data_IF_410237904392
#
_entry.id   IF_410237904392
#
_cell.length_a   1.000
_cell.length_b   1.000
_cell.length_c   1.000
_cell.angle_alpha   90.00
_cell.angle_beta   90.00
_cell.angle_gamma   90.00
#
_symmetry.space_group_name_H-M   'P 1'
#
loop_
_entity.id
_entity.type
_entity.pdbx_description
1 polymer ?
#
# COMPACT_ATOMS: atom_id res chain seq x y z
N UNK A 1 -57.62 -55.76 -18.82
CA UNK A 1 -58.09 -54.66 -17.41
C UNK A 1 -57.01 -54.20 -16.80
N UNK A 2 -56.83 -52.94 -17.06
CA UNK A 2 -55.67 -51.93 -16.80
C UNK A 2 -54.44 -51.45 -17.23
N UNK A 3 -54.69 -51.27 -18.80
CA UNK A 3 -53.70 -50.40 -19.73
C UNK A 3 -53.84 -49.10 -19.18
N UNK A 4 -52.19 -48.62 -19.54
CA UNK A 4 -51.83 -47.57 -20.69
C UNK A 4 -52.54 -46.30 -20.55
N UNK A 5 -52.69 -45.34 -19.21
CA UNK A 5 -52.81 -44.32 -19.15
C UNK A 5 -51.97 -43.06 -18.51
N UNK A 6 -50.76 -43.38 -18.79
CA UNK A 6 -49.97 -42.45 -17.70
C UNK A 6 -48.74 -41.82 -18.53
N UNK A 7 -48.54 -41.67 -20.05
CA UNK A 7 -47.68 -41.44 -20.77
C UNK A 7 -47.58 -40.38 -21.47
N UNK A 8 -48.87 -39.54 -21.14
CA UNK A 8 -48.77 -38.01 -22.53
C UNK A 8 -49.66 -37.06 -21.92
N UNK A 9 -48.62 -36.91 -21.01
CA UNK A 9 -48.64 -35.66 -20.69
C UNK A 9 -47.62 -34.72 -20.12
N UNK A 10 -46.47 -34.81 -21.12
CA UNK A 10 -45.36 -33.87 -21.07
C UNK A 10 -44.80 -33.05 -22.40
N UNK A 11 -45.93 -33.00 -23.07
CA UNK A 11 -46.03 -32.24 -24.53
C UNK A 11 -46.62 -31.32 -25.31
N UNK A 12 -47.23 -30.18 -23.79
CA UNK A 12 -47.57 -29.45 -24.94
C UNK A 12 -47.57 -28.25 -23.66
N UNK A 13 -46.36 -27.55 -23.34
CA UNK A 13 -46.42 -26.42 -22.73
C UNK A 13 -44.83 -25.42 -22.82
N UNK A 14 -44.01 -25.49 -23.81
CA UNK A 14 -42.88 -24.79 -24.22
C UNK A 14 -42.96 -24.04 -25.37
N UNK A 15 -44.41 -24.07 -26.35
CA UNK A 15 -44.48 -23.17 -27.67
C UNK A 15 -45.16 -22.05 -27.54
N UNK A 16 -44.56 -20.94 -26.19
CA UNK A 16 -45.42 -19.79 -26.37
C UNK A 16 -44.75 -18.83 -25.36
N UNK A 17 -43.66 -18.56 -25.18
CA UNK A 17 -42.74 -17.81 -24.41
C UNK A 17 -40.92 -17.24 -25.17
N UNK A 18 -41.58 -17.25 -26.22
CA UNK A 18 -40.58 -16.35 -27.22
C UNK A 18 -40.18 -14.70 -27.80
N UNK A 19 -41.84 -14.34 -28.03
CA UNK A 19 -41.37 -13.34 -28.10
C UNK A 19 -41.79 -11.96 -27.84
N UNK A 20 -41.44 -11.84 -26.58
CA UNK A 20 -41.85 -10.45 -25.83
C UNK A 20 -40.50 -9.91 -25.40
N UNK A 21 -39.18 -10.85 -25.56
CA UNK A 21 -38.02 -10.40 -24.99
C UNK A 21 -37.10 -9.82 -25.88
N UNK A 22 -37.58 -9.61 -27.27
CA UNK A 22 -36.98 -8.86 -28.52
C UNK A 22 -37.06 -7.22 -28.43
N UNK A 23 -37.96 -6.52 -27.67
CA UNK A 23 -38.30 -4.96 -27.82
C UNK A 23 -37.50 -4.42 -27.30
N UNK A 24 -37.35 -4.68 -26.09
CA UNK A 24 -36.38 -3.87 -25.07
C UNK A 24 -34.36 -4.11 -25.13
N UNK A 25 -34.04 -4.17 -26.03
CA UNK A 25 -32.63 -4.50 -25.83
C UNK A 25 -32.15 -3.28 -27.28
N UNK A 26 -31.60 -1.86 -26.91
CA UNK A 26 -31.25 -0.96 -27.19
C UNK A 26 -30.43 -1.40 -28.55
N UNK A 27 -29.78 -1.11 -29.60
CA UNK A 27 -29.28 -1.22 -30.98
C UNK A 27 -27.92 -1.27 -30.06
N UNK A 28 -27.28 -2.76 -30.01
CA UNK A 28 -25.71 -2.76 -29.81
C UNK A 28 -25.05 -2.34 -31.03
N UNK A 29 -24.27 -1.48 -30.76
CA UNK A 29 -23.39 -0.95 -31.98
C UNK A 29 -22.63 -2.16 -32.28
N UNK A 30 -22.49 -2.17 -33.78
CA UNK A 30 -22.09 -3.13 -34.94
C UNK A 30 -20.22 -3.48 -34.33
N UNK A 31 -20.09 -2.49 -33.48
CA UNK A 31 -18.47 -2.68 -32.78
C UNK A 31 -18.11 -3.74 -31.80
N UNK A 32 -19.12 -3.81 -31.00
CA UNK A 32 -19.23 -4.72 -29.88
C UNK A 32 -19.65 -6.35 -30.48
N UNK A 33 -20.07 -6.60 -31.33
CA UNK A 33 -20.19 -7.95 -32.53
C UNK A 33 -19.06 -8.47 -32.65
N UNK A 34 -18.05 -7.59 -33.16
CA UNK A 34 -16.72 -8.19 -33.90
C UNK A 34 -15.84 -8.38 -32.47
N UNK A 35 -16.30 -7.71 -31.16
CA UNK A 35 -15.04 -8.16 -30.39
C UNK A 35 -15.34 -9.64 -29.76
N UNK A 36 -16.76 -9.78 -29.96
CA UNK A 36 -17.06 -11.11 -28.96
C UNK A 36 -16.56 -12.64 -29.95
N UNK A 37 -16.53 -12.38 -31.42
CA UNK A 37 -16.29 -13.27 -32.40
C UNK A 37 -14.73 -13.32 -32.25
N UNK A 38 -14.05 -12.59 -31.95
CA UNK A 38 -12.19 -12.67 -31.48
C UNK A 38 -11.64 -13.37 -30.28
N UNK A 39 -12.60 -13.78 -29.22
CA UNK A 39 -12.43 -14.29 -28.17
C UNK A 39 -12.66 -15.77 -28.19
N UNK A 40 -13.25 -16.52 -28.90
CA UNK A 40 -13.79 -17.05 -29.25
C UNK A 40 -12.33 -18.17 -30.10
N UNK A 41 -11.88 -17.58 -31.13
CA UNK A 41 -10.76 -17.78 -31.79
C UNK A 41 -9.60 -18.16 -31.10
N UNK A 42 -9.44 -17.71 -29.94
CA UNK A 42 -8.15 -17.95 -29.49
C UNK A 42 -8.27 -19.58 -28.61
N UNK A 43 -9.12 -19.94 -27.75
CA UNK A 43 -10.25 -20.84 -27.41
C UNK A 43 -9.70 -22.37 -28.28
N UNK A 44 -9.33 -22.42 -29.77
CA UNK A 44 -9.87 -23.38 -30.34
C UNK A 44 -8.02 -23.87 -30.19
N UNK A 45 -6.88 -23.15 -30.05
CA UNK A 45 -5.63 -23.68 -30.37
C UNK A 45 -5.08 -23.86 -29.42
N UNK A 46 -5.56 -24.07 -28.44
CA UNK A 46 -4.73 -24.75 -26.80
C UNK A 46 -5.07 -26.13 -26.56
N UNK A 47 -6.10 -26.75 -27.45
CA UNK A 47 -6.68 -28.01 -27.07
C UNK A 47 -5.52 -29.05 -27.65
N UNK A 48 -4.86 -29.16 -28.14
CA UNK A 48 -4.01 -29.96 -29.43
C UNK A 48 -2.44 -30.03 -28.70
N UNK A 49 -1.81 -29.53 -27.63
CA UNK A 49 -0.66 -29.92 -26.96
C UNK A 49 -0.57 -30.42 -26.13
N UNK A 50 -1.24 -31.11 -25.35
CA UNK A 50 -1.42 -32.05 -23.91
C UNK A 50 -1.74 -33.28 -23.91
N UNK A 51 -0.94 -33.92 -25.00
CA UNK A 51 -1.35 -35.48 -25.17
C UNK A 51 0.11 -36.59 -25.29
N UNK A 52 1.37 -35.35 -25.44
CA UNK A 52 2.60 -36.13 -24.99
C UNK A 52 3.72 -36.22 -23.94
N UNK A 53 2.66 -35.23 -23.08
CA UNK A 53 3.98 -34.74 -21.64
C UNK A 53 3.66 -36.15 -20.73
N UNK A 54 2.58 -36.61 -21.05
CA UNK A 54 2.74 -37.71 -19.88
C UNK A 54 2.99 -39.17 -19.48
N UNK A 55 4.12 -39.35 -20.80
CA UNK A 55 4.84 -40.86 -21.03
C UNK A 55 6.19 -40.44 -20.74
N UNK A 56 6.68 -39.69 -20.73
CA UNK A 56 7.96 -39.04 -19.63
C UNK A 56 8.35 -38.88 -18.62
N UNK A 57 6.94 -38.42 -17.72
CA UNK A 57 6.90 -38.55 -16.42
C UNK A 57 7.40 -40.16 -15.45
N UNK A 58 6.50 -41.20 -15.90
CA UNK A 58 6.22 -42.53 -15.44
C UNK A 58 8.10 -43.00 -15.34
N UNK A 59 8.85 -43.07 -16.32
CA UNK A 59 10.17 -43.32 -16.45
C UNK A 59 10.93 -42.87 -15.47
N UNK A 60 11.41 -41.38 -15.52
CA UNK A 60 11.76 -40.19 -14.57
C UNK A 60 11.64 -40.75 -13.17
N UNK A 61 9.96 -40.95 -12.42
CA UNK A 61 10.05 -41.38 -11.30
C UNK A 61 11.08 -42.89 -11.07
N UNK A 62 10.81 -43.87 -11.82
CA UNK A 62 11.36 -45.28 -11.55
C UNK A 62 12.85 -44.92 -11.54
N UNK A 63 13.35 -44.09 -12.30
CA UNK A 63 14.58 -43.54 -12.46
C UNK A 63 15.21 -43.41 -10.93
N UNK A 64 14.69 -42.47 -10.20
CA UNK A 64 14.79 -41.92 -8.91
C UNK A 64 14.78 -43.22 -7.92
N UNK A 65 13.66 -43.47 -7.92
CA UNK A 65 12.83 -44.64 -6.83
C UNK A 65 14.38 -45.95 -7.34
N UNK A 66 14.88 -46.35 -8.49
CA UNK A 66 15.66 -47.13 -8.68
C UNK A 66 17.02 -46.60 -7.84
N UNK A 67 17.28 -45.58 -7.86
CA UNK A 67 18.54 -44.47 -7.38
C UNK A 67 18.73 -44.61 -6.04
N UNK A 68 17.37 -44.27 -5.64
CA UNK A 68 17.59 -44.94 -3.46
C UNK A 68 17.99 -45.83 -3.60
N UNK A 69 17.14 -46.80 -4.09
CA UNK A 69 17.69 -48.65 -3.94
C UNK A 69 19.02 -48.87 -3.94
N UNK A 70 20.08 -48.19 -4.62
CA UNK A 70 21.38 -48.22 -4.92
C UNK A 70 22.20 -47.17 -4.14
N UNK A 71 21.43 -46.28 -3.14
CA UNK A 71 22.73 -45.64 -2.34
C UNK A 71 22.96 -46.32 -1.22
N UNK A 72 24.81 -46.30 -1.58
CA UNK A 72 25.11 -47.55 -0.19
C UNK A 72 24.23 -46.86 1.08
N UNK A 73 23.94 -47.50 2.17
CA UNK A 73 23.76 -47.42 3.51
C UNK A 73 25.39 -47.38 4.26
N UNK A 74 25.97 -46.23 3.93
CA UNK A 74 27.23 -45.46 4.92
C UNK A 74 26.57 -45.17 5.98
N UNK A 75 26.65 -46.54 6.62
CA UNK A 75 26.20 -47.15 8.20
C UNK A 75 28.07 -46.61 8.55
N UNK A 76 28.09 -44.84 9.41
CA UNK A 76 29.27 -44.57 9.73
C UNK A 76 28.75 -43.89 10.67
N UNK A 77 28.64 -44.70 12.31
CA UNK A 77 28.58 -44.29 12.95
C UNK A 77 30.09 -43.80 14.05
N UNK A 78 30.41 -42.50 13.64
CA UNK A 78 31.17 -41.85 14.59
C UNK A 78 30.65 -41.54 16.39
N UNK A 79 30.80 -42.33 17.09
CA UNK A 79 30.30 -41.57 18.30
C UNK A 79 30.21 -39.81 18.25
N UNK A 80 29.42 -39.01 17.64
CA UNK A 80 29.34 -37.98 18.56
C UNK A 80 29.11 -37.40 20.23
N UNK A 81 30.31 -37.33 20.67
CA UNK A 81 29.92 -36.71 22.46
C UNK A 81 28.69 -36.00 22.56
N UNK A 82 28.34 -36.95 23.31
CA UNK A 82 26.76 -36.62 23.95
C UNK A 82 27.52 -35.28 24.09
N UNK A 83 26.06 -34.56 24.20
CA UNK A 83 26.53 -32.84 24.55
C UNK A 83 26.03 -32.81 25.95
N UNK A 84 26.77 -32.96 26.78
CA UNK A 84 26.28 -32.51 28.18
C UNK A 84 25.89 -31.19 28.39
N UNK A 85 24.25 -31.25 28.28
CA UNK A 85 23.68 -30.08 28.52
C UNK A 85 24.02 -30.20 29.64
N UNK A 86 25.50 -29.22 30.09
CA UNK A 86 25.32 -28.05 31.48
C UNK A 86 23.92 -27.26 31.49
N UNK A 87 23.02 -27.81 31.59
CA UNK A 87 22.04 -26.58 32.68
C UNK A 87 22.63 -25.92 33.14
N UNK A 88 23.04 -25.06 32.02
CA UNK A 88 23.00 -23.56 32.39
C UNK A 88 21.76 -22.60 33.12
N UNK A 89 21.75 -22.71 34.30
CA UNK A 89 20.57 -22.16 34.82
C UNK A 89 20.54 -20.77 33.80
N UNK A 90 18.91 -20.92 33.50
CA UNK A 90 18.69 -19.89 32.88
C UNK A 90 18.86 -18.35 33.78
N UNK A 91 19.98 -17.80 33.54
CA UNK A 91 19.38 -16.23 34.12
C UNK A 91 18.55 -15.80 33.01
N UNK A 92 17.22 -15.73 33.70
CA UNK A 92 16.43 -15.25 33.12
C UNK A 92 16.89 -13.99 31.17
N UNK A 93 16.80 -14.17 30.85
CA UNK A 93 16.69 -13.93 29.35
C UNK A 93 16.08 -12.76 29.47
N UNK A 94 16.56 -11.40 29.43
CA UNK A 94 15.92 -10.26 29.54
C UNK A 94 14.58 -10.33 28.90
N UNK A 95 13.12 -9.93 29.77
CA UNK A 95 11.98 -10.51 29.36
C UNK A 95 11.87 -9.48 28.02
N UNK A 96 10.69 -10.00 27.42
CA UNK A 96 10.65 -8.84 25.87
C UNK A 96 10.14 -7.61 26.06
N UNK A 97 10.61 -6.70 25.55
CA UNK A 97 10.06 -5.82 26.50
C UNK A 97 8.35 -5.11 25.72
N UNK A 98 7.85 -5.97 27.68
CA UNK A 98 6.70 -4.76 27.54
C UNK A 98 6.25 -4.08 27.25
N UNK A 99 5.40 -3.27 25.98
CA UNK A 99 4.57 -2.12 26.39
C UNK A 99 3.46 -1.93 27.35
N UNK A 100 3.47 -0.85 28.10
CA UNK A 100 2.37 -0.31 29.06
C UNK A 100 1.96 0.86 28.78
N UNK A 101 0.49 1.20 28.85
CA UNK A 101 -0.19 2.19 28.43
C UNK A 101 -0.16 2.94 29.31
N UNK A 102 -0.11 4.95 28.88
CA UNK A 102 0.06 6.20 29.42
C UNK A 102 -1.97 6.29 29.49
N UNK A 103 -2.12 6.09 30.92
CA UNK A 103 -3.25 6.58 31.47
C UNK A 103 -3.73 7.50 30.68
N UNK A 104 -3.06 8.87 30.66
CA UNK A 104 -3.29 9.92 30.26
C UNK A 104 -2.52 10.77 30.32
N UNK A 105 -1.62 10.97 29.13
CA UNK A 105 -0.84 10.80 28.17
C UNK A 105 -0.95 12.40 27.78
N UNK A 106 0.12 13.35 28.02
CA UNK A 106 0.46 14.69 27.60
C UNK A 106 0.58 14.86 25.77
N UNK A 107 -0.31 15.34 25.37
CA UNK A 107 0.26 15.21 23.96
C UNK A 107 1.65 15.83 23.44
N UNK A 108 2.60 14.88 22.91
CA UNK A 108 3.63 15.69 22.27
C UNK A 108 4.09 16.11 20.90
N UNK A 109 3.08 15.76 20.03
CA UNK A 109 2.61 15.59 18.88
C UNK A 109 1.43 16.06 17.86
N UNK A 110 1.47 17.71 17.33
CA UNK A 110 -0.24 17.57 16.45
C UNK A 110 0.16 17.76 14.85
N UNK A 111 -1.03 17.14 14.25
CA UNK A 111 -1.23 17.06 13.10
C UNK A 111 -2.56 17.75 12.49
N UNK A 112 -2.28 18.78 12.78
CA UNK A 112 -2.84 20.03 12.06
C UNK A 112 -3.14 20.20 10.61
N UNK A 113 -4.50 19.27 10.00
CA UNK A 113 -4.75 19.36 8.65
C UNK A 113 -6.20 19.70 8.74
N UNK A 114 -6.81 20.52 7.04
CA UNK A 114 -8.10 20.91 7.37
C UNK A 114 -9.24 19.81 7.27
N UNK A 115 -8.33 18.55 6.38
CA UNK A 115 -9.21 17.47 5.93
C UNK A 115 -9.37 16.71 7.36
N UNK A 116 -8.80 16.89 8.19
CA UNK A 116 -9.09 16.12 9.61
C UNK A 116 -9.27 17.00 10.58
N UNK A 117 -9.45 18.25 10.25
CA UNK A 117 -10.45 18.99 11.68
C UNK A 117 -11.86 19.09 11.96
N UNK A 118 -12.77 17.77 11.24
CA UNK A 118 -13.71 17.42 11.26
C UNK A 118 -13.85 15.95 11.87
N UNK A 119 -13.07 15.49 12.11
CA UNK A 119 -12.50 14.34 12.15
C UNK A 119 -12.21 13.80 13.71
N UNK A 120 -12.82 12.98 14.67
CA UNK A 120 -12.43 12.87 15.92
C UNK A 120 -11.69 12.12 16.01
N UNK A 121 -10.75 12.42 17.08
CA UNK A 121 -9.20 12.45 17.33
C UNK A 121 -9.32 12.12 18.24
N UNK A 122 -8.58 10.87 18.46
CA UNK A 122 -7.92 9.86 19.53
C UNK A 122 -6.11 10.26 19.41
N UNK A 123 -5.67 10.58 21.30
CA UNK A 123 -4.31 10.23 21.74
C UNK A 123 -4.18 9.47 22.33
N UNK A 124 -3.28 8.26 22.16
CA UNK A 124 -2.79 7.71 23.20
C UNK A 124 -1.31 7.92 22.59
N UNK A 125 -0.78 7.09 23.94
CA UNK A 125 0.72 6.67 24.10
C UNK A 125 0.99 5.39 25.00
N UNK A 126 2.14 5.06 24.42
CA UNK A 126 2.62 3.33 25.34
C UNK A 126 4.35 3.75 25.57
N UNK A 127 4.79 3.19 26.81
CA UNK A 127 6.24 3.66 27.26
C UNK A 127 6.44 1.75 26.84
N UNK A 128 7.63 1.80 26.84
CA UNK A 128 8.65 0.68 26.82
C UNK A 128 8.77 0.59 28.41
N UNK A 129 8.63 -0.89 29.18
CA UNK A 129 8.81 -1.05 30.13
C UNK A 129 10.52 -1.51 30.21
N UNK A 130 11.54 -1.51 29.15
CA UNK A 130 12.79 -1.78 29.18
C UNK A 130 13.38 -0.46 28.32
N UNK A 131 13.70 0.49 28.70
CA UNK A 131 14.61 1.87 28.18
C UNK A 131 13.32 2.48 28.45
N UNK A 132 14.13 4.14 27.91
CA UNK A 132 13.56 5.10 27.36
C UNK A 132 12.31 5.40 26.07
N UNK A 133 11.81 4.21 25.36
CA UNK A 133 11.22 4.20 24.57
C UNK A 133 9.49 4.45 24.79
N UNK A 134 9.39 5.43 24.35
CA UNK A 134 7.45 6.32 23.70
C UNK A 134 7.50 6.06 22.58
N UNK A 135 5.98 5.49 22.33
CA UNK A 135 5.37 5.51 21.24
C UNK A 135 3.94 6.68 21.23
N UNK A 136 3.95 7.34 20.55
CA UNK A 136 2.67 8.05 20.70
C UNK A 136 2.14 7.94 19.14
N UNK A 137 0.44 7.70 19.14
CA UNK A 137 -0.60 7.58 18.55
C UNK A 137 -1.61 8.82 17.83
N UNK A 138 -1.55 9.05 17.07
CA UNK A 138 -2.39 9.76 16.65
C UNK A 138 -3.67 9.35 15.84
N UNK A 139 -4.45 9.03 16.29
CA UNK A 139 -6.30 8.12 15.64
C UNK A 139 -7.16 9.01 15.20
N UNK A 140 -7.45 9.28 13.98
CA UNK A 140 -8.34 10.35 13.34
C UNK A 140 -9.72 9.10 13.16
N UNK A 141 -10.45 9.36 13.21
CA UNK A 141 -11.88 8.48 13.01
C UNK A 141 -11.82 7.18 12.96
N UNK A 142 -12.71 6.19 12.32
CA UNK A 142 -12.44 4.85 12.46
C UNK A 142 -12.50 4.37 11.62
N UNK A 143 -11.63 2.87 11.65
CA UNK A 143 -11.56 1.85 10.74
C UNK A 143 -12.76 1.26 9.88
N UNK A 144 -14.40 1.25 11.00
CA UNK A 144 -15.22 0.27 10.36
C UNK A 144 -16.27 1.36 9.19
N UNK A 145 -15.77 2.94 9.31
CA UNK A 145 -16.84 3.50 8.77
C UNK A 145 -16.41 4.41 7.34
N UNK A 146 -15.94 3.13 6.23
CA UNK A 146 -15.78 3.35 4.97
C UNK A 146 -15.89 4.86 4.51
N UNK A 147 -17.27 5.33 4.79
CA UNK A 147 -18.12 7.17 4.14
C UNK A 147 -17.14 7.98 5.00
N UNK A 148 -16.15 7.84 5.95
CA UNK A 148 -15.21 9.08 6.11
C UNK A 148 -14.22 8.55 6.85
N UNK A 149 -13.41 9.47 6.51
CA UNK A 149 -12.14 9.58 6.81
C UNK A 149 -11.25 8.56 7.93
N UNK A 150 -10.16 7.35 7.61
CA UNK A 150 -9.91 7.34 8.79
C UNK A 150 -8.22 7.09 8.30
N UNK A 151 -7.53 7.81 9.88
CA UNK A 151 -5.47 7.55 9.90
C UNK A 151 -5.27 7.30 10.91
N UNK A 152 -4.05 6.61 10.98
CA UNK A 152 -3.16 6.82 12.25
C UNK A 152 -1.77 7.12 11.56
N UNK A 153 -1.49 7.86 12.83
CA UNK A 153 0.04 8.22 12.48
C UNK A 153 0.63 7.06 13.96
N UNK A 154 1.55 6.39 13.74
CA UNK A 154 2.63 6.16 15.13
C UNK A 154 3.85 7.62 14.97
N UNK A 155 4.19 7.97 15.97
CA UNK A 155 5.49 8.34 16.13
C UNK A 155 6.13 8.06 17.15
N UNK A 156 7.20 6.81 17.17
CA UNK A 156 8.64 6.32 17.93
C UNK A 156 9.56 7.20 18.03
N UNK A 157 10.16 6.89 19.41
CA UNK A 157 11.58 7.21 19.61
C UNK A 157 12.44 5.80 19.44
N UNK A 158 13.14 5.68 18.49
CA UNK A 158 13.90 4.44 18.28
C UNK A 158 14.92 3.83 19.43
N UNK A 159 15.37 5.03 20.10
CA UNK A 159 16.69 5.49 20.62
C UNK A 159 17.76 4.93 19.56
N UNK A 160 19.35 5.04 20.53
CA UNK A 160 20.81 4.46 19.63
C UNK A 160 20.54 2.89 19.70
N UNK A 161 19.29 2.44 20.20
CA UNK A 161 19.08 0.71 20.18
C UNK A 161 18.31 0.43 19.25
N UNK A 162 17.62 0.86 18.37
CA UNK A 162 16.95 0.01 17.49
C UNK A 162 17.67 -0.95 16.78
N UNK A 163 16.94 -1.80 17.10
CA UNK A 163 17.22 -3.37 15.72
C UNK A 163 17.31 -2.84 14.26
N UNK A 164 17.76 -4.02 13.84
CA UNK A 164 17.66 -3.56 12.27
C UNK A 164 16.56 -3.79 12.14
N UNK A 165 15.93 -2.71 11.14
CA UNK A 165 14.32 -2.40 10.90
C UNK A 165 14.14 -3.65 10.10
N UNK A 166 12.73 -4.21 10.40
CA UNK A 166 11.69 -5.48 9.83
C UNK A 166 11.56 -4.87 8.25
N UNK A 167 11.28 -5.88 7.71
CA UNK A 167 10.45 -5.18 6.68
C UNK A 167 9.10 -4.82 6.62
N UNK A 168 8.87 -3.63 5.32
CA UNK A 168 7.88 -3.02 5.75
C UNK A 168 6.71 -3.27 5.68
N UNK A 169 6.19 -4.73 5.06
CA UNK A 169 4.99 -5.08 5.66
C UNK A 169 4.87 -6.01 6.86
N UNK A 170 6.17 -6.47 6.98
CA UNK A 170 5.86 -6.57 9.01
C UNK A 170 5.81 -6.07 10.07
N UNK A 171 6.34 -4.70 9.45
CA UNK A 171 5.87 -3.86 10.69
C UNK A 171 4.28 -3.09 10.56
N UNK A 172 3.98 -3.06 9.36
CA UNK A 172 2.87 -2.73 8.91
C UNK A 172 1.79 -3.90 9.49
N UNK A 173 1.98 -4.81 9.25
CA UNK A 173 1.22 -5.51 9.65
C UNK A 173 0.93 -5.87 11.35
N UNK A 174 2.49 -6.04 11.76
CA UNK A 174 2.45 -5.86 13.25
C UNK A 174 1.82 -4.74 13.71
N UNK A 175 1.23 -3.72 13.42
CA UNK A 175 1.24 -2.14 13.65
C UNK A 175 -0.62 -2.39 13.20
N UNK A 176 -0.62 -2.75 12.61
CA UNK A 176 -2.37 -2.85 11.77
C UNK A 176 -3.04 -3.49 13.18
N UNK A 177 -2.91 -5.08 13.32
CA UNK A 177 -2.92 -6.04 14.32
C UNK A 177 -2.80 -4.89 16.00
N UNK A 178 -2.37 -4.54 16.12
CA UNK A 178 -1.63 -3.55 17.54
C UNK A 178 -3.06 -2.32 17.58
N UNK A 179 -3.39 -1.49 16.42
CA UNK A 179 -4.85 -1.38 16.42
C UNK A 179 -5.92 -1.44 15.46
N UNK A 180 -6.30 -3.12 15.90
CA UNK A 180 -7.23 -4.24 16.10
C UNK A 180 -8.16 -4.40 14.62
N UNK A 181 -7.11 -3.81 13.46
CA UNK A 181 -7.58 -3.89 11.61
C UNK A 181 -6.17 -5.16 11.33
N UNK A 182 -6.91 -5.39 9.97
CA UNK A 182 -6.14 -6.50 9.68
C UNK A 182 -5.27 -5.79 8.16
N UNK A 183 -4.46 -6.26 7.63
CA UNK A 183 -3.70 -5.98 6.43
C UNK A 183 -4.67 -7.10 5.54
N UNK A 184 -5.23 -6.84 4.30
CA UNK A 184 -6.08 -7.65 3.65
C UNK A 184 -5.03 -7.55 2.51
N UNK A 185 -4.59 -6.98 1.72
CA UNK A 185 -3.54 -6.71 0.78
C UNK A 185 -2.33 -5.19 0.81
N UNK A 186 -1.40 -5.51 0.36
CA UNK A 186 -0.25 -4.73 0.47
C UNK A 186 -0.03 -4.91 -1.14
N UNK A 187 0.50 -3.78 -1.67
CA UNK A 187 1.61 -3.80 -2.80
C UNK A 187 2.90 -3.47 -2.30
N UNK A 188 4.31 -4.42 -3.06
CA UNK A 188 5.51 -3.08 -2.50
C UNK A 188 5.65 -1.91 -2.00
N UNK A 189 6.60 -2.09 -1.68
CA UNK A 189 6.88 -0.59 -0.95
C UNK A 189 7.74 0.15 -2.13
N UNK A 190 7.20 1.26 -2.18
CA UNK A 190 7.63 2.31 -3.34
C UNK A 190 8.33 3.82 -2.53
N UNK A 191 8.94 4.67 -2.44
CA UNK A 191 9.85 5.62 -2.22
C UNK A 191 8.81 6.93 -2.07
N UNK A 192 8.37 7.36 -1.18
CA UNK A 192 7.68 8.61 -0.34
C UNK A 192 8.42 9.80 -0.29
N UNK A 193 8.87 10.97 -0.95
CA UNK A 193 9.79 11.92 -0.37
C UNK A 193 8.80 12.91 0.72
N UNK A 194 8.67 13.41 1.75
CA UNK A 194 8.14 14.13 3.02
C UNK A 194 9.60 15.25 3.45
N UNK A 195 9.18 16.43 4.07
CA UNK A 195 10.41 16.82 4.63
C UNK A 195 10.44 16.25 5.79
N UNK A 196 10.11 15.49 6.40
CA UNK A 196 11.32 13.88 7.51
C UNK A 196 11.67 13.19 6.22
N UNK A 197 12.35 13.46 5.40
CA UNK A 197 13.18 12.71 4.34
C UNK A 197 12.13 11.72 3.47
N UNK A 198 13.22 10.58 2.96
CA UNK A 198 12.50 9.38 2.24
C UNK A 198 12.29 8.53 3.08
N UNK A 199 10.73 8.30 2.50
CA UNK A 199 10.04 6.84 3.46
C UNK A 199 9.62 5.75 2.37
N UNK A 200 9.36 4.82 3.07
CA UNK A 200 8.38 4.11 1.94
C UNK A 200 6.63 4.05 2.49
N UNK A 201 6.13 4.09 1.35
CA UNK A 201 4.38 4.05 1.21
C UNK A 201 4.15 2.56 0.53
N UNK A 202 3.04 1.77 0.43
CA UNK A 202 2.10 1.58 -0.25
C UNK A 202 0.93 1.42 -0.11
N UNK A 203 0.24 0.83 -1.24
CA UNK A 203 -1.09 0.51 -1.27
C UNK A 203 -1.75 -0.32 -1.10
N UNK A 204 -2.70 -0.31 0.44
CA UNK A 204 -3.04 -1.13 1.19
C UNK A 204 -4.52 -1.29 1.06
N UNK A 205 -4.86 -2.37 1.82
CA UNK A 205 -6.46 -2.93 2.29
C UNK A 205 -6.10 -3.11 3.26
N UNK A 206 -7.08 -2.25 4.18
CA UNK A 206 -7.10 -3.15 5.51
C UNK A 206 -8.62 -2.89 6.08
N UNK A 207 -8.80 -3.78 6.97
CA UNK A 207 -10.33 -4.81 7.58
C UNK A 207 -10.42 -4.77 8.64
N UNK A 208 -11.78 -3.91 9.24
CA UNK A 208 -12.06 -3.65 10.55
C UNK A 208 -12.82 -4.20 10.60
N UNK A 209 -13.93 -5.31 11.07
CA UNK A 209 -15.59 -5.69 11.26
C UNK A 209 -15.99 -6.04 10.07
N UNK A 210 -15.09 -6.64 9.32
CA UNK A 210 -15.70 -6.98 8.28
C UNK A 210 -15.51 -5.91 6.96
N UNK A 211 -15.46 -4.37 7.20
CA UNK A 211 -15.60 -3.37 6.78
C UNK A 211 -13.98 -3.18 6.16
N UNK A 212 -13.72 -3.54 4.83
CA UNK A 212 -12.36 -2.95 3.77
C UNK A 212 -12.57 -2.25 3.41
N UNK A 213 -11.11 -1.33 3.74
CA UNK A 213 -11.17 0.06 2.78
C UNK A 213 -9.79 -0.10 2.12
N UNK A 214 -9.72 0.88 1.08
CA UNK A 214 -8.46 1.36 0.05
C UNK A 214 -7.69 2.18 1.06
N UNK A 215 -6.36 2.06 1.41
CA UNK A 215 -5.41 3.27 2.20
C UNK A 215 -3.81 3.41 1.60
N UNK A 216 -3.40 4.32 1.73
CA UNK A 216 -1.94 4.35 2.14
C UNK A 216 -1.12 4.44 3.05
N UNK A 217 -0.09 2.97 2.97
CA UNK A 217 0.70 2.96 4.30
C UNK A 217 1.95 3.69 3.97
N UNK A 218 2.54 3.95 5.13
CA UNK A 218 3.45 4.72 5.18
C UNK A 218 4.43 4.29 6.60
N UNK A 219 6.20 4.03 6.16
CA UNK A 219 7.13 4.24 7.21
C UNK A 219 7.91 4.63 6.97
N UNK A 220 8.49 5.65 8.01
CA UNK A 220 9.85 6.21 8.22
C UNK A 220 10.58 5.60 9.31
N UNK A 221 11.66 4.53 8.92
CA UNK A 221 12.64 4.04 9.79
C UNK A 221 14.26 3.95 9.69
N UNK A 222 14.78 5.35 8.93
CA UNK A 222 16.21 5.57 9.00
C UNK A 222 16.87 4.86 10.31
N UNK A 223 17.53 4.04 9.28
CA UNK A 223 18.59 3.15 10.71
C UNK A 223 19.58 4.03 11.48
N UNK A 224 19.81 4.12 12.94
CA UNK A 224 20.58 5.18 13.43
C UNK A 224 19.76 6.90 14.00
N UNK A 225 18.82 7.09 13.52
CA UNK A 225 17.58 8.00 13.58
C UNK A 225 16.97 8.26 14.47
N UNK A 226 16.68 8.65 15.28
CA UNK A 226 15.74 8.60 17.13
C UNK A 226 13.95 9.04 16.04
N UNK A 227 13.98 9.18 15.43
CA UNK A 227 12.46 9.44 14.60
C UNK A 227 11.51 8.50 13.90
N UNK A 228 11.14 8.02 14.16
CA UNK A 228 10.18 6.46 13.64
C UNK A 228 8.83 6.92 13.04
N UNK A 229 8.35 7.07 11.63
CA UNK A 229 6.96 7.05 11.64
C UNK A 229 6.65 6.07 10.92
N UNK A 230 5.31 5.61 11.16
CA UNK A 230 4.57 4.61 10.80
C UNK A 230 3.06 4.39 10.65
N UNK A 231 2.59 4.19 9.77
CA UNK A 231 0.81 5.11 9.95
C UNK A 231 0.17 4.47 8.21
N UNK A 232 -0.90 4.88 8.29
CA UNK A 232 -1.70 4.74 7.19
C UNK A 232 -2.80 6.09 7.23
N UNK A 233 -2.69 6.11 5.83
CA UNK A 233 -4.20 6.84 5.17
C UNK A 233 -5.22 6.45 4.31
N UNK A 234 -6.75 6.19 4.78
CA UNK A 234 -7.82 5.99 4.10
C UNK A 234 -8.94 6.64 4.07
N UNK A 235 -8.96 7.56 2.99
CA UNK A 235 -9.84 8.38 2.25
C UNK A 235 -11.32 8.29 2.71
N UNK A 236 -12.47 8.59 2.22
CA UNK A 236 -13.73 8.32 2.27
C UNK A 236 -13.78 7.67 1.16
N UNK A 237 -14.44 6.47 0.95
CA UNK A 237 -14.79 5.75 -0.20
C UNK A 237 -14.82 6.19 -1.18
N UNK A 238 -14.81 6.04 -2.57
CA UNK A 238 -14.86 6.71 -3.90
C UNK A 238 -13.92 7.60 -4.28
N UNK A 239 -13.23 8.00 -2.89
CA UNK A 239 -12.16 9.04 -3.66
C UNK A 239 -10.65 8.41 -3.76
N UNK A 240 -9.61 8.70 -4.97
CA UNK A 240 -8.51 8.36 -4.86
C UNK A 240 -7.20 8.83 -3.99
N UNK A 241 -6.53 8.20 -3.36
CA UNK A 241 -5.54 8.48 -2.83
C UNK A 241 -4.19 9.19 -3.09
N UNK A 242 -3.63 10.27 -3.25
CA UNK A 242 -2.65 10.35 -4.22
C UNK A 242 -1.44 10.37 -3.22
N UNK A 243 -0.26 9.81 -3.45
CA UNK A 243 1.24 9.85 -3.12
C UNK A 243 1.32 11.42 -2.36
N UNK A 244 1.16 12.20 -3.17
CA UNK A 244 1.41 14.02 -2.86
C UNK A 244 0.21 14.55 -1.36
N UNK A 245 -0.51 13.79 -1.52
CA UNK A 245 -1.77 14.18 -0.63
C UNK A 245 -1.42 13.49 0.39
N UNK A 246 -1.00 12.34 0.47
CA UNK A 246 -0.06 11.66 1.96
C UNK A 246 1.24 12.74 2.44
N UNK A 247 2.09 13.07 1.58
CA UNK A 247 3.47 13.47 1.64
C UNK A 247 2.59 14.96 2.88
N UNK A 248 2.02 15.82 2.08
CA UNK A 248 1.86 16.98 2.57
C UNK A 248 0.62 17.14 3.65
N UNK A 249 0.08 15.75 3.97
CA UNK A 249 -0.44 15.43 5.20
C UNK A 249 0.70 15.01 6.48
N UNK A 250 1.66 14.18 6.29
CA UNK A 250 2.25 13.75 7.22
C UNK A 250 3.69 15.15 7.54
N UNK A 251 3.76 16.16 6.30
CA UNK A 251 4.39 17.65 6.28
C UNK A 251 4.02 18.36 7.72
N UNK A 252 2.52 18.16 7.65
CA UNK A 252 2.01 19.23 9.21
C UNK A 252 2.22 18.47 10.29
N UNK A 253 2.73 16.93 10.53
CA UNK A 253 3.15 16.78 12.00
C UNK A 253 4.26 17.49 12.51
N UNK A 254 3.90 18.25 13.77
CA UNK A 254 4.69 19.22 14.44
C UNK A 254 4.27 18.54 16.23
N UNK A 255 5.81 19.05 16.67
CA UNK A 255 6.13 19.01 18.11
C UNK A 255 5.11 19.83 18.68
N UNK A 256 3.98 19.65 19.72
CA UNK A 256 2.93 20.68 20.23
C UNK A 256 2.55 20.52 21.79
N UNK A 257 3.79 19.85 22.35
CA UNK A 257 4.42 19.78 23.75
C UNK A 257 5.91 19.88 23.93
N UNK A 258 5.89 19.93 25.28
CA UNK A 258 7.47 20.33 26.16
C UNK A 258 8.32 18.99 25.76
N UNK A 259 8.78 18.84 24.60
CA UNK A 259 9.58 17.68 24.35
C UNK A 259 11.14 17.43 24.90
N UNK A 260 11.59 16.80 25.58
CA UNK A 260 12.81 16.41 26.41
C UNK A 260 13.70 15.68 25.65
N UNK A 261 13.67 15.08 24.68
CA UNK A 261 14.46 14.36 23.30
C UNK A 261 14.77 15.18 22.82
N UNK A 262 16.27 15.55 22.74
CA UNK A 262 16.98 16.74 21.80
C UNK A 262 17.24 16.08 20.40
N UNK A 263 17.23 14.48 20.34
CA UNK A 263 17.53 13.88 19.01
C UNK A 263 16.31 14.05 18.23
N UNK A 264 15.37 14.06 19.17
CA UNK A 264 13.54 14.03 17.94
C UNK A 264 14.00 15.40 17.74
N UNK A 265 13.79 16.69 18.80
CA UNK A 265 13.40 17.73 18.51
C UNK A 265 14.28 18.15 17.46
N UNK A 266 15.83 17.87 17.20
CA UNK A 266 16.25 17.96 16.14
C UNK A 266 16.29 17.58 14.62
N UNK A 267 15.30 16.38 14.47
CA UNK A 267 14.85 15.70 13.70
C UNK A 267 13.60 16.44 13.01
N UNK A 268 13.03 17.24 14.15
CA UNK A 268 11.52 17.91 13.40
C UNK A 268 12.29 19.60 13.13
N UNK A 269 13.42 19.78 14.00
CA UNK A 269 13.76 21.25 13.21
C UNK A 269 14.68 20.98 12.00
N UNK A 270 15.19 19.86 11.36
CA UNK A 270 15.56 19.28 10.15
C UNK A 270 14.60 19.44 9.25
N UNK A 271 13.86 18.84 9.98
CA UNK A 271 12.42 18.64 8.66
C UNK A 271 12.08 20.09 8.19
N UNK A 272 11.97 21.11 9.45
CA UNK A 272 11.00 22.09 9.33
C UNK A 272 12.16 23.17 8.51
N UNK A 273 13.26 23.26 8.61
CA UNK A 273 14.76 23.63 7.66
C UNK A 273 14.24 23.15 5.92
N UNK A 274 13.71 21.72 5.91
CA UNK A 274 13.21 21.06 4.52
C UNK A 274 12.09 22.05 4.06
N UNK A 275 12.14 22.63 2.95
CA UNK A 275 11.24 23.63 2.34
C UNK A 275 10.43 22.40 1.10
N UNK A 276 9.60 22.03 1.71
CA UNK A 276 8.95 21.39 0.39
C UNK A 276 7.30 22.11 0.19
N UNK A 277 7.42 22.19 -1.28
CA UNK A 277 5.81 22.40 -1.40
C UNK A 277 4.90 21.95 -0.91
N UNK A 278 4.00 22.02 -0.33
CA UNK A 278 2.70 21.67 -0.26
C UNK A 278 1.45 22.67 -0.78
N UNK A 279 1.14 22.44 -1.80
CA UNK A 279 0.13 22.85 -1.84
C UNK A 279 -1.53 22.25 -1.08
N UNK A 280 -1.74 23.31 -0.32
CA UNK A 280 -3.27 22.72 0.53
C UNK A 280 -4.18 21.99 -0.64
N UNK A 281 -4.45 20.57 -0.22
CA UNK A 281 -5.45 20.14 -0.76
C UNK A 281 -6.99 20.30 -0.29
N UNK A 282 -7.74 20.55 -1.49
CA UNK A 282 -9.01 21.30 -1.90
C UNK A 282 -9.54 20.30 -0.75
N UNK A 283 -10.54 20.84 0.25
CA UNK A 283 -11.06 20.05 1.51
C UNK A 283 -12.23 19.36 0.42
N UNK A 284 -12.58 18.54 1.02
CA UNK A 284 -13.33 17.60 0.38
C UNK A 284 -14.69 18.23 -0.05
N UNK A 285 -14.99 19.00 -1.14
CA UNK A 285 -16.39 19.48 -1.51
C UNK A 285 -17.12 17.75 -1.87
N UNK A 286 -18.44 17.77 -0.70
CA UNK A 286 -19.39 16.98 -1.21
C UNK A 286 -20.23 17.20 -2.02
N UNK A 287 -19.59 17.56 -3.46
CA UNK A 287 -20.70 17.78 -4.89
C UNK A 287 -20.88 16.65 -5.59
N UNK A 288 -22.48 16.56 -4.92
CA UNK A 288 -23.31 15.91 -5.39
C UNK A 288 -23.45 16.17 -7.16
N UNK A 289 -23.60 14.77 -8.21
CA UNK A 289 -24.00 15.30 -9.20
C UNK A 289 -24.35 15.65 -9.96
N UNK A 290 -24.53 16.91 -10.49
CA UNK A 290 -25.22 17.97 -11.70
C UNK A 290 -24.22 18.25 -12.59
N UNK A 291 -24.96 18.06 -13.93
CA UNK A 291 -24.60 17.84 -15.37
C UNK A 291 -24.22 19.46 -16.09
N UNK A 292 -23.17 20.17 -15.79
CA UNK A 292 -22.73 20.80 -16.95
C UNK A 292 -21.43 21.23 -16.72
N UNK A 293 -21.27 20.88 -18.28
CA UNK A 293 -19.69 21.19 -18.62
C UNK A 293 -19.17 22.56 -18.76
N UNK A 294 -18.08 22.71 -17.95
CA UNK A 294 -17.59 24.53 -18.14
C UNK A 294 -16.79 24.39 -19.48
N UNK A 295 -17.00 25.53 -20.75
CA UNK A 295 -16.85 25.82 -21.33
C UNK A 295 -15.26 26.68 -21.20
N UNK A 296 -14.35 25.90 -21.45
CA UNK A 296 -12.82 26.81 -21.66
C UNK A 296 -13.21 28.48 -22.02
N UNK A 297 -13.31 29.42 -21.08
CA UNK A 297 -13.20 31.09 -21.22
C UNK A 297 -11.79 30.75 -20.92
N UNK A 298 -11.12 31.00 -22.29
CA UNK A 298 -9.93 31.76 -22.19
C UNK A 298 -9.92 33.17 -21.88
N UNK A 299 -9.27 33.65 -20.28
CA UNK A 299 -9.21 34.76 -20.35
C UNK A 299 -7.58 35.22 -20.99
N UNK A 300 -7.38 35.66 -21.91
CA UNK A 300 -5.58 36.35 -22.24
C UNK A 300 -5.77 37.66 -21.52
N UNK A 301 -5.24 37.30 -20.66
CA UNK A 301 -4.25 38.58 -20.19
C UNK A 301 -3.06 37.71 -19.08
N UNK A 302 -2.37 38.96 -19.00
CA UNK A 302 -0.64 37.99 -18.20
C UNK A 302 -0.15 37.49 -19.04
N UNK A 303 0.46 37.37 -20.37
CA UNK A 303 1.51 36.67 -20.98
C UNK A 303 2.44 37.59 -21.56
N UNK A 304 2.49 38.77 -21.03
CA UNK A 304 3.34 40.26 -21.78
C UNK A 304 4.36 40.16 -20.91
N UNK A 305 4.92 39.40 -20.34
CA UNK A 305 6.00 39.97 -19.46
C UNK A 305 6.93 38.52 -18.89
N UNK A 306 7.26 37.65 -19.87
CA UNK A 306 8.58 36.87 -19.59
C UNK A 306 9.29 36.08 -20.98
N UNK A 307 9.03 36.82 -21.94
CA UNK A 307 9.92 36.44 -23.45
C UNK A 307 10.33 37.05 -23.75
N UNK A 308 11.49 38.18 -22.87
CA UNK A 308 12.35 38.72 -23.03
C UNK A 308 14.00 38.05 -22.42
N UNK A 309 14.04 37.21 -22.93
CA UNK A 309 15.37 36.61 -22.10
C UNK A 309 15.71 34.95 -22.31
N UNK A 310 16.32 34.96 -24.00
CA UNK A 310 17.13 33.79 -24.82
C UNK A 310 17.26 34.45 -26.37
N UNK A 311 18.27 34.81 -26.04
CA UNK A 311 19.02 35.07 -27.82
C UNK A 311 20.53 34.52 -27.44
N UNK A 312 20.52 33.59 -28.88
CA UNK A 312 21.31 33.04 -29.25
C UNK A 312 22.40 33.56 -29.42
N UNK A 313 23.72 33.65 -29.13
CA UNK A 313 25.02 34.00 -29.42
C UNK A 313 25.42 33.56 -30.82
N UNK A 314 25.49 34.53 -31.92
CA UNK A 314 26.03 33.55 -33.50
C UNK A 314 27.95 33.47 -33.03
N UNK A 315 28.12 31.86 -33.61
CA UNK A 315 29.10 31.42 -33.38
C UNK A 315 29.85 32.70 -34.44
N UNK A 316 31.31 32.65 -33.77
CA UNK A 316 32.00 33.94 -34.86
C UNK A 316 32.73 33.01 -35.78
N UNK A 317 33.03 33.28 -37.01
CA UNK A 317 33.81 32.71 -38.16
C UNK A 317 35.04 33.43 -37.98
N UNK A 318 35.98 32.74 -37.86
CA UNK A 318 37.20 33.20 -37.67
C UNK A 318 37.90 34.01 -39.74
N UNK A 319 38.58 35.29 -39.29
CA UNK A 319 38.74 35.53 -41.08
C UNK A 319 39.76 34.69 -40.96
N UNK A 320 39.74 34.60 -42.60
CA UNK A 320 41.06 33.88 -43.25
C UNK A 320 42.69 34.93 -43.54
N UNK A 321 43.30 34.83 -43.09
CA UNK A 321 44.39 35.71 -43.85
C UNK A 321 45.03 35.61 -44.94
N UNK A 322 44.57 37.14 -45.28
CA UNK A 322 45.34 37.07 -46.52
C UNK A 322 46.73 37.60 -46.88
N UNK A 323 47.43 36.42 -47.56
CA UNK A 323 48.86 36.57 -48.20
C UNK A 323 48.32 37.73 -49.07
N UNK A 324 49.93 39.02 -48.79
CA UNK A 324 49.87 39.87 -49.92
C UNK A 324 51.46 40.24 -50.11
N UNK A 325 51.76 40.25 -51.63
CA UNK A 325 53.55 39.40 -51.99
C UNK A 325 54.78 40.18 -51.36
#
# INVERSE_FOLDING_TARGET
MRDARAERAVGALTRGSGEWAARKLGAVSAGEAARLARIESLGRRRAGASASIMLFGSAFICMLLAALLFLPARGGASMAEEPRLASREASPAGGTPSWSQIAHPTPLFSLDAAELSNTERIYEAVRSTFGNGREDRLVFGVASRADKLFMEVAISNSGNKAGEAAPFFVDLSRRAAAAGVAVAKASPGEPLLSRFGEMESAETRLSANGVERSCLAFRRAVPGEALRLLGWYCPPEGTHVLTSELSCLIDRLEISGNMEDEAMREAFASARARRLECKALPAAASTVVGKSSPSISASAASMEALLETIVPRPRGTKPRRRRIP
#
